data_IF_037505293321
#
_entry.id   IF_037505293321
#
_cell.length_a   1.000
_cell.length_b   1.000
_cell.length_c   1.000
_cell.angle_alpha   90.00
_cell.angle_beta   90.00
_cell.angle_gamma   90.00
#
_symmetry.space_group_name_H-M   'P 1'
#
loop_
_entity.id
_entity.type
_entity.pdbx_description
1 polymer ?
#
# COMPACT_ATOMS: atom_id res chain seq x y z
N UNK A 1 12.60 55.92 53.64
CA UNK A 1 13.80 54.62 53.93
C UNK A 1 13.89 53.86 53.13
N UNK A 2 14.34 53.69 51.84
CA UNK A 2 15.95 53.85 51.76
C UNK A 2 16.76 52.88 51.80
N UNK A 3 16.95 51.31 50.95
CA UNK A 3 17.95 50.98 50.54
C UNK A 3 17.32 50.17 49.60
N UNK A 4 17.96 49.96 48.10
CA UNK A 4 19.19 49.93 47.57
C UNK A 4 20.05 48.88 47.54
N UNK A 5 20.21 47.64 46.65
CA UNK A 5 21.41 47.43 45.98
C UNK A 5 21.11 46.03 44.97
N UNK A 6 21.00 45.48 44.05
CA UNK A 6 22.63 45.97 43.25
C UNK A 6 22.50 44.39 41.96
N UNK A 7 22.33 45.28 40.85
CA UNK A 7 22.76 44.07 39.53
C UNK A 7 23.86 43.61 39.89
N UNK A 8 23.76 42.22 39.34
CA UNK A 8 25.00 41.25 39.71
C UNK A 8 24.58 40.76 38.47
N UNK A 9 25.30 41.38 36.82
CA UNK A 9 25.47 40.71 35.86
C UNK A 9 26.56 39.63 35.84
N UNK A 10 25.83 38.31 35.40
CA UNK A 10 27.26 36.96 35.29
C UNK A 10 27.30 36.92 33.84
N UNK A 11 28.47 36.62 33.31
CA UNK A 11 28.98 37.00 31.39
C UNK A 11 28.50 35.70 31.00
N UNK A 12 27.96 35.51 30.05
CA UNK A 12 27.81 34.36 29.32
C UNK A 12 28.71 34.17 28.41
N UNK A 13 29.49 33.00 29.04
CA UNK A 13 30.71 31.87 28.08
C UNK A 13 29.68 31.30 26.71
N UNK A 14 30.39 31.85 25.61
CA UNK A 14 30.09 30.69 24.25
C UNK A 14 31.04 29.67 24.95
N UNK A 15 30.18 28.84 23.50
CA UNK A 15 30.89 27.36 22.59
C UNK A 15 30.81 26.56 23.43
N UNK A 16 29.76 25.26 23.07
CA UNK A 16 30.40 24.11 23.14
C UNK A 16 29.90 23.40 21.76
N UNK A 17 30.80 23.21 21.11
CA UNK A 17 30.82 22.64 19.76
C UNK A 17 30.05 21.31 20.01
N UNK A 18 29.14 21.11 19.19
CA UNK A 18 28.70 19.31 19.80
C UNK A 18 29.13 18.50 18.13
N UNK A 19 30.59 18.16 18.60
CA UNK A 19 31.30 17.24 17.92
C UNK A 19 30.47 15.96 17.25
N UNK A 20 30.62 16.18 16.04
CA UNK A 20 29.84 14.73 15.27
C UNK A 20 30.30 13.77 15.65
N UNK A 21 28.96 12.53 16.03
CA UNK A 21 30.13 11.08 15.72
C UNK A 21 30.68 10.42 15.32
N UNK A 22 31.63 9.67 15.45
CA UNK A 22 32.71 9.11 14.50
C UNK A 22 31.78 8.31 13.52
N UNK A 23 32.14 8.40 12.43
CA UNK A 23 32.37 7.36 11.27
C UNK A 23 32.86 6.36 11.44
N UNK A 24 31.88 5.22 11.67
CA UNK A 24 33.09 3.47 12.21
C UNK A 24 32.95 3.09 10.33
N UNK A 25 33.86 2.44 9.79
CA UNK A 25 34.21 1.73 8.91
C UNK A 25 33.72 0.65 8.44
N UNK A 26 32.89 0.66 7.48
CA UNK A 26 31.87 -0.56 7.10
C UNK A 26 32.97 -2.00 7.14
N UNK A 27 32.67 -2.68 8.43
CA UNK A 27 33.40 -3.96 8.11
C UNK A 27 32.97 -4.92 7.34
N UNK A 28 33.62 -5.93 6.50
CA UNK A 28 33.42 -6.70 5.78
C UNK A 28 32.16 -7.67 6.16
N UNK A 29 31.87 -8.14 5.14
CA UNK A 29 30.75 -9.02 5.22
C UNK A 29 30.21 -10.34 6.18
N UNK A 30 29.41 -10.02 7.39
CA UNK A 30 28.90 -11.02 8.37
C UNK A 30 28.44 -12.22 7.35
N UNK A 31 28.43 -13.72 8.07
CA UNK A 31 27.94 -14.82 7.43
C UNK A 31 26.82 -14.26 7.70
N UNK A 32 25.50 -15.13 6.28
CA UNK A 32 24.31 -14.89 6.31
C UNK A 32 23.84 -15.37 7.97
N UNK A 33 22.99 -14.56 8.86
CA UNK A 33 22.32 -14.74 9.29
C UNK A 33 21.19 -15.67 9.16
N UNK A 34 20.75 -16.88 9.96
CA UNK A 34 20.08 -17.91 9.66
C UNK A 34 18.40 -17.60 9.80
N UNK A 35 17.91 -17.70 8.38
CA UNK A 35 17.06 -16.93 8.30
C UNK A 35 15.84 -17.94 9.32
N UNK A 36 15.08 -17.33 9.57
CA UNK A 36 13.96 -17.68 11.01
C UNK A 36 12.95 -18.72 10.24
N UNK A 37 13.57 -19.99 10.94
CA UNK A 37 12.79 -21.34 10.43
C UNK A 37 11.71 -21.90 10.82
N UNK A 38 11.55 -20.74 11.89
CA UNK A 38 10.14 -20.98 12.59
C UNK A 38 9.30 -19.56 13.10
N UNK A 39 9.46 -18.64 12.23
CA UNK A 39 8.68 -17.70 12.28
C UNK A 39 7.06 -17.84 11.25
N UNK A 40 5.79 -17.68 12.01
CA UNK A 40 4.51 -18.08 11.91
C UNK A 40 3.96 -17.66 10.44
N UNK A 41 2.88 -17.87 9.41
CA UNK A 41 2.47 -17.20 8.68
C UNK A 41 2.81 -15.91 8.10
N UNK A 42 2.30 -15.34 9.01
CA UNK A 42 2.33 -13.44 8.91
C UNK A 42 2.87 -12.82 9.71
N UNK A 43 4.26 -12.75 8.33
CA UNK A 43 5.31 -12.06 8.97
C UNK A 43 4.80 -10.52 8.80
N UNK A 44 4.37 -9.87 7.22
CA UNK A 44 4.40 -8.55 7.51
C UNK A 44 3.57 -8.71 5.95
N UNK A 45 2.79 -7.59 6.12
CA UNK A 45 1.91 -7.40 4.25
C UNK A 45 2.94 -7.12 3.48
N UNK A 46 3.42 -7.36 2.11
CA UNK A 46 4.30 -7.01 1.24
C UNK A 46 3.29 -6.55 -0.07
N UNK A 47 3.09 -5.24 0.08
CA UNK A 47 2.46 -4.69 -1.00
C UNK A 47 3.35 -3.63 -1.90
N UNK A 48 4.48 -3.38 -1.55
CA UNK A 48 5.84 -2.95 -2.03
C UNK A 48 6.94 -3.11 -1.56
N UNK A 49 8.05 -3.40 -2.52
CA UNK A 49 9.45 -3.58 -2.09
C UNK A 49 10.41 -2.44 -2.58
N UNK A 50 11.24 -1.41 -1.83
CA UNK A 50 11.09 -1.91 -0.32
C UNK A 50 9.91 -1.17 0.31
N UNK A 51 9.80 -2.48 1.57
CA UNK A 51 9.07 -1.69 2.53
C UNK A 51 9.29 -0.27 2.99
N UNK A 52 7.79 0.52 3.46
CA UNK A 52 8.00 1.63 3.51
C UNK A 52 9.01 2.34 4.59
N UNK A 53 9.12 1.39 5.46
CA UNK A 53 9.87 1.51 6.84
C UNK A 53 11.44 1.17 6.51
N UNK A 54 11.58 0.85 5.72
CA UNK A 54 13.17 1.19 5.40
C UNK A 54 13.51 2.94 4.32
N UNK A 55 12.47 3.49 4.22
CA UNK A 55 12.49 4.91 3.95
C UNK A 55 13.54 5.61 4.61
N UNK A 56 14.41 6.42 4.34
CA UNK A 56 15.02 7.46 5.17
C UNK A 56 15.15 9.30 4.67
N UNK A 57 15.07 9.80 5.48
CA UNK A 57 15.53 11.68 5.01
C UNK A 57 16.49 11.26 3.55
N UNK A 58 16.33 11.95 2.80
CA UNK A 58 17.65 11.91 1.68
C UNK A 58 17.82 12.92 1.76
N UNK A 59 19.77 12.70 1.49
CA UNK A 59 20.41 13.64 1.70
C UNK A 59 22.01 13.91 0.54
N UNK A 60 21.87 14.55 0.00
CA UNK A 60 21.00 15.58 -0.56
C UNK A 60 19.83 15.37 -0.76
N UNK A 61 18.81 16.50 -0.76
CA UNK A 61 17.09 15.98 -0.94
C UNK A 61 17.45 16.15 -2.53
N UNK A 62 17.23 15.72 -3.46
CA UNK A 62 17.43 15.70 -5.22
C UNK A 62 15.98 15.99 -5.66
N UNK A 63 16.35 17.20 -6.60
CA UNK A 63 14.67 17.50 -7.30
C UNK A 63 14.11 16.84 -7.49
N UNK A 64 12.88 16.96 -8.19
CA UNK A 64 12.14 16.14 -8.84
C UNK A 64 12.48 15.91 -10.00
N UNK A 65 13.14 17.31 -10.64
CA UNK A 65 13.43 16.98 -12.53
C UNK A 65 14.79 16.50 -11.98
N UNK A 66 15.59 16.35 -11.54
CA UNK A 66 16.93 14.99 -11.38
C UNK A 66 16.49 13.51 -10.98
N UNK A 67 15.34 13.70 -9.75
CA UNK A 67 14.78 12.12 -9.60
C UNK A 67 14.12 11.94 -11.39
N UNK A 68 13.37 12.15 -11.76
CA UNK A 68 12.64 12.05 -12.94
C UNK A 68 13.08 11.70 -14.57
N UNK A 69 14.27 12.54 -14.41
CA UNK A 69 15.03 12.68 -15.46
C UNK A 69 15.68 11.69 -16.27
N UNK A 70 15.09 11.04 -17.66
CA UNK A 70 15.57 9.89 -17.83
C UNK A 70 14.83 8.43 -17.93
N UNK A 71 13.85 8.76 -16.81
CA UNK A 71 12.51 8.13 -16.45
C UNK A 71 11.79 7.87 -17.47
N UNK A 72 11.19 6.96 -17.62
CA UNK A 72 9.82 6.38 -18.75
C UNK A 72 8.60 7.57 -18.22
N UNK A 73 7.87 8.65 -18.77
CA UNK A 73 6.73 9.22 -18.15
C UNK A 73 5.48 8.54 -19.43
N UNK A 74 5.46 7.93 -20.26
CA UNK A 74 4.80 7.79 -21.01
C UNK A 74 3.70 6.78 -20.80
N UNK A 75 3.41 6.26 -19.20
CA UNK A 75 2.51 4.84 -18.72
C UNK A 75 2.52 5.15 -17.34
N UNK A 76 2.36 6.09 -16.63
CA UNK A 76 2.55 6.54 -15.13
C UNK A 76 1.03 6.06 -14.54
N UNK A 77 1.23 5.20 -13.59
CA UNK A 77 0.06 5.29 -13.20
C UNK A 77 0.02 6.78 -11.68
N UNK A 78 -1.15 6.79 -11.55
CA UNK A 78 -1.64 8.17 -10.98
C UNK A 78 -2.30 7.56 -9.60
N UNK A 79 -1.67 8.30 -8.58
CA UNK A 79 -2.03 7.76 -7.12
C UNK A 79 -2.27 8.99 -6.22
N UNK A 80 -3.52 8.93 -5.88
CA UNK A 80 -4.06 10.31 -4.86
C UNK A 80 -4.38 9.87 -3.19
N UNK A 81 -3.67 10.42 -2.69
CA UNK A 81 -3.87 9.80 -0.99
C UNK A 81 -4.68 10.98 -0.32
N UNK A 82 -5.94 10.07 0.45
CA UNK A 82 -6.73 11.10 0.74
C UNK A 82 -6.68 10.84 2.06
N UNK A 83 -6.32 11.57 3.58
CA UNK A 83 -5.91 10.86 4.23
C UNK A 83 -7.06 10.89 5.60
N UNK A 84 -7.94 11.26 5.19
CA UNK A 84 -8.93 11.80 6.19
C UNK A 84 -10.09 10.42 6.38
N UNK A 85 -10.81 10.03 7.26
CA UNK A 85 -11.60 9.24 8.06
C UNK A 85 -12.84 9.30 8.48
N UNK A 86 -14.36 8.80 8.47
CA UNK A 86 -14.94 9.34 9.85
C UNK A 86 -14.51 8.48 10.79
N UNK A 87 -13.65 7.51 11.02
CA UNK A 87 -13.44 6.86 11.94
C UNK A 87 -11.87 5.90 11.56
N UNK A 88 -11.55 5.96 12.97
CA UNK A 88 -9.90 5.17 13.20
C UNK A 88 -10.44 3.71 13.44
N UNK A 89 -10.68 2.79 12.91
CA UNK A 89 -11.02 1.30 13.04
C UNK A 89 -9.35 0.83 13.73
N UNK A 90 -9.90 -0.05 15.03
CA UNK A 90 -8.63 -0.70 15.73
C UNK A 90 -7.60 -1.21 15.25
N UNK A 91 -8.06 -1.89 14.37
CA UNK A 91 -6.61 -2.77 13.07
C UNK A 91 -5.69 -1.43 12.10
N UNK A 92 -6.81 -0.32 12.19
CA UNK A 92 -5.65 0.57 10.98
C UNK A 92 -4.37 1.10 11.48
N UNK A 93 -3.43 0.59 10.62
CA UNK A 93 -2.22 1.18 10.14
C UNK A 93 -1.80 2.14 9.30
N UNK A 94 -3.24 2.64 8.71
CA UNK A 94 -2.78 3.61 7.49
C UNK A 94 -2.61 4.69 8.01
N UNK A 95 -1.79 6.15 6.86
CA UNK A 95 -1.71 7.39 7.35
C UNK A 95 -2.82 7.82 7.12
N UNK A 96 -4.05 8.24 8.39
CA UNK A 96 -5.29 8.51 8.23
C UNK A 96 -5.63 9.27 9.44
N UNK A 97 -6.12 10.56 9.40
CA UNK A 97 -6.80 11.63 10.55
C UNK A 97 -8.08 11.26 10.47
N UNK A 98 -8.81 11.22 11.76
CA UNK A 98 -9.87 11.79 11.62
C UNK A 98 -10.42 12.41 12.42
N UNK A 99 -11.69 13.52 12.14
CA UNK A 99 -12.06 14.88 12.51
C UNK A 99 -12.02 15.81 11.99
N UNK A 100 -11.67 15.92 10.97
CA UNK A 100 -10.41 17.06 10.08
C UNK A 100 -11.77 17.83 10.05
N UNK A 101 -11.82 19.04 10.43
CA UNK A 101 -12.38 20.26 9.96
C UNK A 101 -12.61 20.77 8.37
N UNK A 102 -13.74 21.33 7.85
CA UNK A 102 -13.95 21.76 6.70
C UNK A 102 -12.54 22.53 6.38
N UNK A 103 -12.20 23.47 7.13
CA UNK A 103 -10.98 24.35 6.86
C UNK A 103 -9.97 23.75 6.16
N UNK A 104 -9.58 22.31 7.15
CA UNK A 104 -8.20 22.01 6.84
C UNK A 104 -8.60 20.83 5.15
N UNK A 105 -9.71 20.41 5.17
CA UNK A 105 -9.85 19.61 3.76
C UNK A 105 -9.58 20.50 2.91
N UNK A 106 -10.56 21.69 3.06
CA UNK A 106 -9.90 22.99 2.07
C UNK A 106 -8.17 23.14 1.54
N UNK A 107 -7.94 23.07 2.85
CA UNK A 107 -6.56 23.72 2.79
C UNK A 107 -5.69 22.53 2.09
N UNK A 108 -5.76 21.30 2.40
CA UNK A 108 -5.53 19.91 1.94
C UNK A 108 -5.59 20.27 0.69
N UNK A 109 -6.70 20.26 -0.14
CA UNK A 109 -6.93 20.51 -1.50
C UNK A 109 -6.22 21.20 -1.85
N UNK A 110 -5.92 22.40 -1.32
CA UNK A 110 -4.94 23.54 -1.73
C UNK A 110 -3.65 22.90 -2.19
N UNK A 111 -3.27 22.45 -0.95
CA UNK A 111 -1.46 22.13 -1.17
C UNK A 111 -1.23 20.40 -2.20
N UNK A 112 -2.58 19.89 -2.30
CA UNK A 112 -2.13 19.03 -3.37
C UNK A 112 -2.25 20.00 -4.41
N UNK A 113 -3.01 20.65 -5.26
CA UNK A 113 -3.06 21.39 -5.81
C UNK A 113 -1.56 22.38 -6.34
N UNK A 114 -0.76 22.68 -5.21
CA UNK A 114 1.11 23.25 -5.22
C UNK A 114 1.44 21.93 -5.64
N UNK A 115 1.44 20.79 -5.24
CA UNK A 115 1.99 19.87 -5.22
C UNK A 115 1.76 19.07 -6.96
N UNK A 116 0.94 19.39 -7.79
CA UNK A 116 0.34 18.66 -8.40
C UNK A 116 1.24 19.54 -9.38
N UNK A 117 1.42 20.65 -9.69
CA UNK A 117 2.03 21.80 -10.33
C UNK A 117 3.55 21.58 -10.25
N UNK A 118 3.77 21.04 -9.35
CA UNK A 118 5.46 20.97 -9.14
C UNK A 118 5.75 19.40 -9.06
N UNK A 119 4.95 18.96 -9.07
CA UNK A 119 5.42 17.42 -9.82
C UNK A 119 4.95 17.63 -11.82
N UNK A 120 3.87 18.13 -12.15
CA UNK A 120 3.80 18.64 -13.54
C UNK A 120 4.94 18.77 -14.06
N UNK A 121 5.15 20.30 -13.82
CA UNK A 121 6.79 21.09 -13.72
C UNK A 121 8.46 19.94 -13.86
N UNK A 122 8.07 19.60 -13.19
CA UNK A 122 9.34 18.48 -13.17
C UNK A 122 9.51 16.89 -13.80
N UNK A 123 7.97 16.81 -14.36
CA UNK A 123 7.68 15.40 -15.56
C UNK A 123 7.69 15.73 -16.30
N UNK A 124 7.48 16.84 -16.74
CA UNK A 124 6.87 17.52 -18.50
C UNK A 124 5.78 17.33 -18.89
N UNK A 125 5.98 15.93 -19.81
CA UNK A 125 4.49 15.71 -20.38
C UNK A 125 3.76 14.44 -20.13
N UNK A 126 3.42 14.20 -18.54
CA UNK A 126 3.49 13.18 -18.23
C UNK A 126 2.39 13.05 -19.08
N UNK A 127 2.20 10.92 -19.23
CA UNK A 127 0.67 10.27 -19.91
C UNK A 127 0.61 8.92 -18.83
N UNK A 128 -0.98 8.59 -18.41
CA UNK A 128 -1.16 8.36 -17.34
C UNK A 128 -2.04 6.47 -17.64
N UNK A 129 -1.66 5.74 -17.60
CA UNK A 129 -2.13 4.28 -17.85
C UNK A 129 -3.03 3.96 -17.08
N UNK A 130 -3.54 4.28 -15.73
CA UNK A 130 -4.43 3.75 -14.34
C UNK A 130 -4.06 5.04 -13.73
N UNK A 131 -5.16 5.04 -12.61
CA UNK A 131 -4.88 5.80 -11.79
C UNK A 131 -5.97 4.81 -10.21
N UNK A 132 -5.57 5.61 -8.96
CA UNK A 132 -6.27 5.58 -7.68
C UNK A 132 -6.61 6.01 -7.04
N UNK A 133 -7.21 5.98 -6.29
CA UNK A 133 -7.85 7.07 -4.86
C UNK A 133 -7.61 6.40 -3.91
N UNK A 134 -6.77 6.48 -2.77
CA UNK A 134 -6.94 5.84 -1.68
C UNK A 134 -6.42 6.63 -0.25
N UNK A 135 -6.25 5.37 0.80
CA UNK A 135 -5.53 6.20 1.80
C UNK A 135 -6.08 5.99 2.96
N UNK A 136 -7.19 7.16 3.60
CA UNK A 136 -7.89 6.71 4.33
C UNK A 136 -9.12 6.86 3.88
N UNK A 137 -10.20 7.22 3.53
CA UNK A 137 -11.69 7.27 2.80
C UNK A 137 -11.55 8.58 1.99
N UNK A 138 -11.64 7.69 0.64
CA UNK A 138 -11.45 8.98 -0.40
C UNK A 138 -13.18 9.96 -0.28
N UNK A 139 -13.83 8.97 -0.42
CA UNK A 139 -15.14 9.54 -0.10
C UNK A 139 -15.54 10.05 1.40
N UNK A 140 -14.63 10.36 1.89
CA UNK A 140 -14.87 11.10 3.19
C UNK A 140 -15.18 12.43 2.75
N UNK A 141 -14.75 13.01 1.13
CA UNK A 141 -14.65 14.20 1.07
C UNK A 141 -16.05 14.32 0.06
N UNK A 142 -16.99 15.72 0.83
CA UNK A 142 -18.35 16.01 -0.05
C UNK A 142 -17.87 15.53 -1.73
N UNK A 143 -18.94 15.50 -2.19
CA UNK A 143 -19.51 15.49 -3.68
C UNK A 143 -18.56 16.67 -4.00
N UNK A 144 -19.00 18.03 -3.70
CA UNK A 144 -18.32 19.68 -4.48
C UNK A 144 -16.52 18.72 -4.19
N UNK A 145 -16.22 18.41 -2.83
CA UNK A 145 -15.03 18.39 -2.54
C UNK A 145 -13.95 17.62 -3.60
N UNK A 146 -14.54 16.08 -4.06
CA UNK A 146 -14.59 15.10 -4.80
C UNK A 146 -14.47 15.76 -6.28
N UNK A 147 -15.20 16.64 -6.50
CA UNK A 147 -15.22 17.29 -7.95
C UNK A 147 -14.27 18.23 -8.01
N UNK A 148 -13.66 18.93 -7.43
CA UNK A 148 -12.77 19.69 -7.25
C UNK A 148 -11.33 18.99 -7.14
N UNK A 149 -11.37 18.03 -6.22
CA UNK A 149 -10.04 16.89 -6.29
C UNK A 149 -9.75 16.60 -8.15
N UNK A 150 -10.80 16.07 -8.71
CA UNK A 150 -10.77 15.53 -9.42
C UNK A 150 -10.60 16.69 -10.57
N UNK A 151 -10.99 17.72 -10.77
CA UNK A 151 -10.54 19.06 -11.81
C UNK A 151 -9.47 19.39 -11.86
N UNK A 152 -8.96 19.77 -10.63
CA UNK A 152 -7.60 20.07 -10.29
C UNK A 152 -6.70 18.89 -10.89
N UNK A 153 -6.69 17.65 -10.42
CA UNK A 153 -6.12 16.47 -11.04
C UNK A 153 -5.65 16.88 -12.64
N UNK A 154 -6.97 16.79 -13.19
CA UNK A 154 -7.09 16.79 -14.64
C UNK A 154 -6.44 17.73 -15.07
N UNK A 155 -6.43 18.77 -14.55
CA UNK A 155 -6.08 20.43 -15.26
C UNK A 155 -4.58 21.00 -14.76
N UNK A 156 -4.24 20.00 -13.75
CA UNK A 156 -2.49 20.65 -13.56
C UNK A 156 -2.18 19.32 -14.23
N UNK A 157 -2.24 17.75 -14.17
CA UNK A 157 -1.21 16.44 -14.35
C UNK A 157 -2.02 16.17 -15.93
N UNK A 158 -2.88 16.77 -16.67
CA UNK A 158 -3.26 16.29 -17.98
C UNK A 158 -3.61 14.93 -18.50
N UNK A 159 -3.76 14.52 -16.95
CA UNK A 159 -4.73 13.28 -16.99
C UNK A 159 -5.80 12.99 -17.80
N UNK A 160 -6.60 12.29 -18.36
CA UNK A 160 -8.16 12.25 -18.78
C UNK A 160 -8.25 10.77 -18.06
N UNK A 161 -8.97 11.46 -17.07
CA UNK A 161 -9.11 9.98 -16.07
C UNK A 161 -10.65 9.25 -16.67
N UNK A 162 -11.18 9.15 -17.31
CA UNK A 162 -12.40 9.05 -17.80
C UNK A 162 -11.61 7.52 -18.87
N UNK A 163 -10.43 8.10 -19.66
CA UNK A 163 -9.47 7.18 -20.51
C UNK A 163 -8.88 6.06 -19.86
N UNK A 164 -8.81 5.98 -18.85
CA UNK A 164 -8.01 5.01 -17.96
C UNK A 164 -8.22 4.46 -16.95
N UNK A 165 -8.42 3.10 -16.61
CA UNK A 165 -8.90 2.52 -15.77
C UNK A 165 -8.67 3.60 -14.22
N UNK A 166 -9.57 3.77 -13.52
CA UNK A 166 -9.55 4.19 -12.44
C UNK A 166 -10.78 3.66 -10.73
N UNK A 167 -9.19 3.34 -10.04
CA UNK A 167 -9.94 2.29 -8.99
C UNK A 167 -10.02 3.41 -7.73
N UNK A 168 -11.34 3.64 -6.90
CA UNK A 168 -11.55 4.41 -5.75
C UNK A 168 -12.21 3.88 -4.47
N UNK A 169 -11.38 4.29 -3.00
CA UNK A 169 -11.60 3.31 -2.27
C UNK A 169 -12.97 4.07 -1.44
N UNK A 170 -13.75 3.15 -0.56
CA UNK A 170 -14.88 4.03 0.11
C UNK A 170 -14.92 3.20 1.19
N UNK A 171 -16.19 3.67 2.17
CA UNK A 171 -16.42 2.54 3.50
C UNK A 171 -18.18 3.00 3.42
N UNK A 172 -18.27 2.43 4.25
CA UNK A 172 -20.32 2.00 4.31
C UNK A 172 -20.78 3.29 4.70
N UNK A 173 -20.07 3.75 5.44
CA UNK A 173 -20.65 5.32 6.17
C UNK A 173 -20.41 6.32 4.94
N UNK A 174 -19.67 6.44 3.99
CA UNK A 174 -19.43 7.27 3.11
C UNK A 174 -19.92 7.14 1.57
N UNK A 175 -20.45 6.09 1.24
CA UNK A 175 -20.72 5.54 0.08
C UNK A 175 -22.15 6.08 -0.47
N UNK A 176 -22.22 7.49 -0.26
CA UNK A 176 -23.68 8.13 -0.46
C UNK A 176 -23.93 8.39 -1.94
N UNK A 177 -25.50 8.39 -2.25
CA UNK A 177 -25.48 8.33 -3.89
C UNK A 177 -24.60 9.61 -4.43
N UNK A 178 -25.14 10.92 -3.59
CA UNK A 178 -24.16 11.87 -4.45
C UNK A 178 -23.03 11.84 -5.13
N UNK A 179 -21.63 11.17 -3.74
CA UNK A 179 -20.67 10.73 -4.02
C UNK A 179 -20.15 9.79 -5.09
N UNK A 180 -21.05 8.72 -5.09
CA UNK A 180 -20.89 7.61 -5.90
C UNK A 180 -21.08 8.20 -7.34
N UNK A 181 -22.41 9.12 -7.36
CA UNK A 181 -22.86 9.55 -8.97
C UNK A 181 -21.50 10.30 -9.38
N UNK A 182 -20.74 11.47 -8.26
CA UNK A 182 -19.24 11.90 -9.08
C UNK A 182 -18.34 10.89 -9.43
N UNK A 183 -18.17 9.66 -8.36
CA UNK A 183 -16.89 9.18 -9.11
C UNK A 183 -17.65 8.12 -10.61
N UNK A 184 -19.02 8.27 -10.76
CA UNK A 184 -19.15 7.21 -11.68
C UNK A 184 -19.18 8.36 -13.08
N UNK A 185 -19.34 9.54 -12.94
CA UNK A 185 -19.43 10.83 -13.66
C UNK A 185 -17.86 11.16 -14.17
N UNK A 186 -16.76 10.81 -13.38
CA UNK A 186 -15.57 11.09 -13.58
C UNK A 186 -14.39 9.86 -13.88
N UNK A 187 -14.98 8.62 -14.19
CA UNK A 187 -14.99 7.50 -15.03
C UNK A 187 -14.06 6.76 -14.18
N UNK A 188 -15.02 6.52 -12.76
CA UNK A 188 -14.13 5.60 -11.55
C UNK A 188 -14.72 4.19 -12.21
N UNK A 189 -13.89 3.24 -12.76
CA UNK A 189 -13.93 1.76 -13.05
C UNK A 189 -14.15 0.38 -11.94
N UNK A 190 -14.04 1.02 -10.91
CA UNK A 190 -13.62 0.26 -10.03
C UNK A 190 -13.81 0.85 -8.81
N UNK A 191 -15.01 0.38 -7.83
CA UNK A 191 -15.13 0.86 -5.97
C UNK A 191 -14.46 0.11 -5.45
N UNK A 192 -13.88 0.01 -4.44
CA UNK A 192 -13.04 -0.82 -3.10
C UNK A 192 -13.89 -0.25 -2.06
N UNK A 193 -14.53 -1.43 -1.37
CA UNK A 193 -15.76 -1.42 -0.30
C UNK A 193 -15.42 -1.96 0.77
N UNK A 194 -14.45 -1.39 1.83
CA UNK A 194 -14.08 -2.03 3.23
C UNK A 194 -15.03 -2.44 4.32
N UNK A 195 -15.66 -3.56 3.86
CA UNK A 195 -16.53 -4.15 4.52
C UNK A 195 -16.12 -5.24 5.76
N UNK A 196 -15.28 -5.71 6.00
CA UNK A 196 -14.51 -6.63 6.89
C UNK A 196 -15.28 -7.61 7.25
N UNK A 197 -16.47 -7.85 8.12
CA UNK A 197 -17.24 -8.15 8.20
C UNK A 197 -18.84 -8.35 8.31
N UNK A 198 -19.69 -8.92 7.63
CA UNK A 198 -20.76 -9.17 7.53
C UNK A 198 -21.27 -9.41 9.02
N UNK A 199 -20.97 -9.25 9.81
CA UNK A 199 -20.97 -10.34 11.53
C UNK A 199 -20.86 -8.71 12.62
N UNK A 200 -21.67 -8.15 12.92
CA UNK A 200 -21.98 -6.86 13.84
C UNK A 200 -20.69 -7.11 14.89
N UNK A 201 -20.79 -8.15 15.26
CA UNK A 201 -20.19 -8.47 16.95
C UNK A 201 -18.52 -8.41 16.45
N UNK A 202 -18.64 -8.71 15.21
CA UNK A 202 -17.02 -9.18 15.16
C UNK A 202 -16.77 -7.52 14.63
N UNK A 203 -17.06 -6.69 13.89
CA UNK A 203 -17.07 -5.52 13.41
C UNK A 203 -16.80 -4.66 14.76
N UNK A 204 -17.60 -5.19 15.76
CA UNK A 204 -17.48 -4.02 16.80
C UNK A 204 -15.76 -4.79 17.87
N UNK A 205 -15.47 -6.22 17.63
CA UNK A 205 -14.73 -6.94 18.34
C UNK A 205 -13.34 -5.83 17.42
N UNK A 206 -13.52 -5.84 16.44
CA UNK A 206 -12.57 -4.74 15.43
C UNK A 206 -12.17 -2.99 15.41
N UNK A 207 -12.79 -2.70 16.56
CA UNK A 207 -13.16 -1.61 16.79
C UNK A 207 -13.64 -0.89 15.34
N UNK A 208 -14.55 -1.20 14.72
CA UNK A 208 -15.42 -0.84 13.21
C UNK A 208 -16.45 -0.67 13.51
N UNK A 209 -17.14 0.36 14.01
CA UNK A 209 -18.88 0.35 14.52
C UNK A 209 -19.50 0.49 13.09
N UNK A 210 -20.08 -0.70 12.59
CA UNK A 210 -20.48 -0.39 11.39
C UNK A 210 -21.64 -1.51 11.89
N UNK A 211 -23.13 -1.58 11.42
CA UNK A 211 -24.08 -1.74 11.20
C UNK A 211 -24.87 -2.73 9.64
N UNK A 212 -24.58 -4.25 9.96
CA UNK A 212 -24.81 -4.90 8.39
C UNK A 212 -26.25 -3.85 7.53
N UNK A 213 -26.98 -3.44 7.92
CA UNK A 213 -27.88 -2.51 7.24
C UNK A 213 -27.21 -1.44 6.68
N UNK A 214 -26.28 -0.97 7.17
CA UNK A 214 -25.38 0.50 6.57
C UNK A 214 -24.21 0.05 5.62
N UNK A 215 -24.27 -1.23 5.78
CA UNK A 215 -23.32 -2.18 4.71
C UNK A 215 -23.76 -2.67 3.34
N UNK A 216 -25.30 -3.02 3.83
CA UNK A 216 -26.34 -3.66 2.35
C UNK A 216 -26.72 -2.41 1.53
N UNK A 217 -26.94 -1.31 2.54
CA UNK A 217 -27.17 -0.21 1.61
C UNK A 217 -26.26 0.84 1.06
N UNK A 218 -24.89 0.71 1.63
CA UNK A 218 -23.87 0.93 0.82
C UNK A 218 -23.64 0.14 -0.73
N UNK A 219 -23.60 -1.26 -0.68
CA UNK A 219 -23.28 -2.22 -1.43
C UNK A 219 -24.36 -2.04 -2.60
N UNK A 220 -26.33 -1.43 -2.27
CA UNK A 220 -26.73 -1.48 -3.10
C UNK A 220 -27.07 -0.13 -3.72
N UNK A 221 -26.23 0.80 -3.45
CA UNK A 221 -26.30 2.28 -4.22
C UNK A 221 -24.96 1.99 -4.73
N UNK A 222 -23.86 1.61 -4.52
CA UNK A 222 -22.68 1.88 -5.15
C UNK A 222 -23.21 -0.04 -7.03
N UNK A 223 -23.97 -0.64 -6.53
CA UNK A 223 -24.75 -1.39 -7.80
C UNK A 223 -25.50 -0.73 -8.29
N UNK A 224 -26.59 0.14 -7.76
CA UNK A 224 -27.08 1.15 -8.61
C UNK A 224 -26.36 1.66 -9.28
N UNK A 225 -25.18 2.59 -8.94
CA UNK A 225 -24.42 3.59 -9.79
C UNK A 225 -23.67 2.70 -10.78
N UNK A 226 -23.39 1.38 -11.06
CA UNK A 226 -23.27 0.78 -12.21
C UNK A 226 -21.80 1.31 -12.41
N UNK A 227 -21.41 0.87 -11.79
CA UNK A 227 -19.44 0.29 -11.69
C UNK A 227 -19.15 -0.55 -11.95
N UNK A 228 -17.89 -1.17 -12.89
CA UNK A 228 -18.04 -2.18 -13.30
C UNK A 228 -17.15 -3.38 -13.07
N UNK A 229 -16.55 -2.59 -11.87
CA UNK A 229 -16.20 -3.46 -10.63
C UNK A 229 -16.20 -3.18 -9.62
N UNK A 230 -17.37 -3.93 -8.28
CA UNK A 230 -17.43 -4.01 -7.13
C UNK A 230 -16.53 -4.68 -6.39
N UNK A 231 -15.46 -4.07 -5.50
CA UNK A 231 -14.59 -4.96 -4.51
C UNK A 231 -15.06 -5.10 -3.30
N UNK A 232 -15.27 -6.42 -2.60
CA UNK A 232 -15.19 -6.23 -1.09
C UNK A 232 -14.36 -6.89 -0.30
N UNK A 233 -13.98 -5.85 0.80
CA UNK A 233 -12.86 -6.08 1.19
C UNK A 233 -13.19 -6.83 2.89
N UNK A 234 -12.79 -7.85 2.92
CA UNK A 234 -12.91 -9.20 4.25
C UNK A 234 -12.08 -9.29 5.07
N UNK A 235 -11.89 -8.84 5.95
CA UNK A 235 -10.90 -9.47 7.54
C UNK A 235 -11.40 -10.60 7.72
N UNK A 236 -10.01 -11.68 8.42
CA UNK A 236 -10.32 -12.82 8.61
C UNK A 236 -9.41 -13.20 10.05
N UNK A 237 -9.44 -13.24 11.11
CA UNK A 237 -8.66 -13.70 12.24
C UNK A 237 -9.68 -12.46 13.20
N UNK A 238 -10.79 -11.99 13.08
CA UNK A 238 -11.29 -10.73 14.38
C UNK A 238 -11.91 -11.58 15.43
N UNK A 239 -11.39 -11.29 16.66
CA UNK A 239 -11.34 -11.64 17.98
C UNK A 239 -13.06 -12.10 17.88
N UNK A 240 -12.96 -13.60 18.48
CA UNK A 240 -14.50 -14.09 18.52
C UNK A 240 -15.08 -14.52 16.89
N UNK A 241 -14.11 -14.42 15.82
CA UNK A 241 -14.46 -14.93 14.40
C UNK A 241 -14.51 -16.50 14.72
N UNK A 242 -15.33 -17.47 14.26
CA UNK A 242 -15.42 -18.76 13.80
C UNK A 242 -15.77 -18.87 12.36
N UNK A 243 -15.17 -20.61 12.19
CA UNK A 243 -15.76 -20.97 10.73
C UNK A 243 -16.53 -20.85 9.84
N UNK A 244 -17.79 -20.63 11.46
CA UNK A 244 -18.75 -20.35 10.75
C UNK A 244 -19.56 -18.85 10.27
N UNK A 245 -18.97 -18.19 11.27
CA UNK A 245 -19.52 -17.02 11.11
C UNK A 245 -18.19 -16.04 9.89
N UNK A 246 -17.09 -16.87 10.00
CA UNK A 246 -16.49 -16.87 8.45
C UNK A 246 -17.42 -17.31 7.19
N UNK A 247 -17.60 -18.20 7.19
CA UNK A 247 -18.36 -18.83 5.85
C UNK A 247 -19.31 -17.63 5.55
N UNK A 248 -20.51 -17.60 6.81
CA UNK A 248 -21.34 -16.54 6.74
C UNK A 248 -21.12 -15.16 5.99
N UNK A 249 -19.84 -14.82 6.45
CA UNK A 249 -19.41 -13.34 6.19
C UNK A 249 -18.95 -13.74 4.35
N UNK A 250 -18.40 -14.88 3.83
CA UNK A 250 -18.49 -15.13 2.50
C UNK A 250 -19.70 -15.36 1.75
N UNK A 251 -20.43 -15.80 2.33
CA UNK A 251 -21.53 -16.14 1.74
C UNK A 251 -22.52 -14.74 1.40
N UNK A 252 -22.51 -13.50 2.63
CA UNK A 252 -23.19 -12.72 2.92
C UNK A 252 -22.60 -11.75 1.35
N UNK A 253 -21.31 -11.96 1.30
CA UNK A 253 -20.42 -10.80 0.58
C UNK A 253 -20.54 -11.52 -1.31
N UNK A 254 -20.60 -12.94 -1.37
CA UNK A 254 -20.76 -13.29 -2.72
C UNK A 254 -22.55 -13.18 -3.02
N UNK A 255 -23.40 -13.32 -1.88
CA UNK A 255 -24.97 -12.59 -2.80
C UNK A 255 -24.85 -11.11 -3.39
N UNK A 256 -23.96 -10.50 -3.36
CA UNK A 256 -23.59 -9.32 -4.30
C UNK A 256 -23.09 -9.12 -4.99
N UNK A 257 -22.37 -10.53 -5.53
CA UNK A 257 -21.73 -10.92 -7.19
C UNK A 257 -20.57 -9.89 -7.47
N UNK A 258 -19.75 -9.62 -6.50
CA UNK A 258 -18.43 -8.63 -6.36
C UNK A 258 -17.75 -9.24 -7.70
N UNK A 259 -17.15 -8.50 -8.22
CA UNK A 259 -16.32 -8.93 -9.42
C UNK A 259 -15.04 -9.32 -8.63
N UNK A 260 -14.54 -8.77 -7.52
CA UNK A 260 -13.09 -8.78 -6.83
C UNK A 260 -13.31 -8.87 -5.32
N UNK A 261 -12.90 -9.88 -4.66
CA UNK A 261 -13.29 -10.51 -3.09
C UNK A 261 -11.58 -9.75 -2.67
N UNK A 262 -11.16 -9.39 -1.34
CA UNK A 262 -10.43 -9.53 -0.93
C UNK A 262 -10.26 -9.92 0.32
N UNK A 263 -9.37 -11.08 0.50
CA UNK A 263 -9.37 -11.31 2.16
C UNK A 263 -8.08 -10.82 2.91
N UNK A 264 -8.33 -10.02 3.89
CA UNK A 264 -6.60 -9.76 4.80
C UNK A 264 -6.53 -10.09 5.73
N UNK A 265 -5.85 -10.84 6.17
CA UNK A 265 -5.58 -11.27 7.28
C UNK A 265 -5.53 -10.08 8.29
N UNK A 266 -6.16 -10.36 9.92
CA UNK A 266 -5.95 -9.04 10.82
C UNK A 266 -4.84 -9.06 11.73
N UNK A 267 -3.85 -7.87 11.30
CA UNK A 267 -2.75 -7.42 11.60
C UNK A 267 -2.68 -6.30 12.82
N UNK A 268 -2.53 -6.80 13.93
CA UNK A 268 -2.22 -6.39 15.50
C UNK A 268 -1.18 -5.34 15.27
N UNK A 269 -0.88 -4.00 15.32
CA UNK A 269 0.40 -3.29 15.34
C UNK A 269 0.17 -2.54 16.00
N UNK A 270 1.60 -2.33 16.87
CA UNK A 270 1.46 -1.39 17.98
C UNK A 270 1.20 0.12 16.97
N UNK A 271 0.62 0.97 18.02
CA UNK A 271 0.34 2.37 17.93
C UNK A 271 -1.37 1.82 17.53
N UNK A 272 -1.96 0.80 16.96
CA UNK A 272 -3.19 0.76 16.56
C UNK A 272 -4.12 0.25 17.94
N UNK A 273 -5.58 1.22 17.72
CA UNK A 273 -6.19 0.52 18.96
C UNK A 273 -6.43 -0.84 19.14
N UNK A 274 -5.87 -1.91 18.66
CA UNK A 274 -5.90 -3.08 19.39
C UNK A 274 -4.28 -3.93 19.79
N UNK A 275 -3.60 -2.92 19.26
CA UNK A 275 -2.16 -3.15 19.51
C UNK A 275 -1.49 -3.47 20.83
N UNK A 276 -2.46 -3.38 22.23
CA UNK A 276 -2.37 -3.48 23.70
C UNK A 276 -2.51 -4.84 23.80
N UNK A 277 -2.81 -5.35 23.04
CA UNK A 277 -3.43 -7.52 23.27
C UNK A 277 -2.47 -8.40 23.02
N UNK A 278 -1.99 -8.82 23.38
CA UNK A 278 -0.91 -10.27 23.06
C UNK A 278 -1.93 -10.96 22.27
N UNK A 279 -1.78 -12.11 21.37
CA UNK A 279 -2.31 -12.91 20.79
C UNK A 279 -1.14 -13.85 20.28
N UNK A 280 -1.55 -15.01 19.98
CA UNK A 280 -0.88 -16.31 19.60
C UNK A 280 -2.72 -16.68 18.40
N UNK A 281 -2.47 -16.67 16.96
CA UNK A 281 -3.51 -17.31 16.29
C UNK A 281 -3.30 -17.44 14.99
N UNK A 282 -2.05 -17.57 14.97
CA UNK A 282 -1.51 -17.60 13.51
C UNK A 282 -2.18 -19.07 12.98
N UNK A 283 -2.44 -20.33 13.26
CA UNK A 283 -3.10 -21.49 12.77
C UNK A 283 -4.33 -21.17 12.76
N UNK A 284 -5.19 -20.59 13.64
CA UNK A 284 -6.30 -20.30 13.45
C UNK A 284 -6.77 -19.42 11.86
N UNK A 285 -6.02 -18.05 11.84
CA UNK A 285 -5.74 -17.53 10.81
C UNK A 285 -5.14 -18.01 9.59
N UNK A 286 -4.66 -19.28 9.43
CA UNK A 286 -4.38 -19.68 8.43
C UNK A 286 -5.46 -20.77 8.24
N UNK A 287 -6.25 -21.37 9.13
CA UNK A 287 -7.17 -22.58 9.20
C UNK A 287 -8.72 -21.48 8.30
N UNK A 288 -8.47 -20.08 8.99
CA UNK A 288 -9.96 -19.20 8.30
C UNK A 288 -9.16 -18.90 6.89
N UNK A 289 -8.27 -18.75 6.43
CA UNK A 289 -8.32 -18.40 5.09
C UNK A 289 -7.99 -19.24 3.97
N UNK A 290 -7.70 -20.57 4.13
CA UNK A 290 -7.68 -21.67 3.20
C UNK A 290 -9.15 -21.80 3.43
N UNK A 291 -10.57 -22.07 4.42
CA UNK A 291 -11.89 -21.68 4.33
C UNK A 291 -11.70 -20.74 2.96
N UNK A 292 -11.82 -19.74 3.75
CA UNK A 292 -12.09 -18.57 2.64
C UNK A 292 -11.34 -18.97 1.27
N UNK A 293 -10.34 -19.42 1.11
CA UNK A 293 -9.79 -19.25 -0.63
C UNK A 293 -10.65 -20.86 -1.34
N UNK A 294 -10.88 -21.80 -0.38
CA UNK A 294 -11.56 -23.40 -0.72
C UNK A 294 -13.09 -22.37 -1.43
N UNK A 295 -13.38 -21.69 -0.73
CA UNK A 295 -14.81 -21.53 -0.90
C UNK A 295 -14.63 -20.07 -1.69
N UNK A 296 -14.08 -19.51 -2.09
CA UNK A 296 -14.36 -18.23 -3.04
C UNK A 296 -13.87 -18.99 -4.35
N UNK A 297 -12.79 -20.25 -4.34
CA UNK A 297 -12.70 -21.40 -5.56
C UNK A 297 -13.97 -22.02 -6.15
N UNK A 298 -14.84 -22.60 -4.86
CA UNK A 298 -15.50 -23.14 -5.28
C UNK A 298 -16.58 -22.56 -6.05
N UNK A 299 -16.81 -20.71 -5.49
CA UNK A 299 -18.16 -20.23 -6.28
C UNK A 299 -17.62 -19.46 -7.63
N UNK A 300 -16.50 -20.31 -7.86
CA UNK A 300 -16.23 -19.74 -9.50
C UNK A 300 -14.83 -18.37 -9.80
N UNK A 301 -14.50 -18.20 -8.64
CA UNK A 301 -13.54 -17.09 -8.32
C UNK A 301 -12.21 -17.59 -9.05
N UNK A 302 -10.93 -16.85 -9.04
CA UNK A 302 -9.61 -17.14 -9.76
C UNK A 302 -8.99 -16.55 -8.25
N UNK A 303 -7.98 -17.30 -8.09
CA UNK A 303 -7.05 -16.80 -7.08
C UNK A 303 -6.22 -16.04 -7.94
N UNK A 304 -5.45 -14.20 -7.51
CA UNK A 304 -4.79 -13.76 -7.62
C UNK A 304 -3.61 -13.60 -7.47
N UNK A 305 -3.36 -13.34 -6.23
CA UNK A 305 -2.56 -13.45 -5.46
C UNK A 305 -3.22 -14.21 -3.96
N UNK A 306 -2.29 -13.81 -2.56
CA UNK A 306 -2.79 -14.31 -1.19
C UNK A 306 -4.05 -13.56 -0.71
N UNK A 307 -4.57 -12.27 -1.11
CA UNK A 307 -5.62 -11.48 -1.18
C UNK A 307 -6.66 -10.95 -1.85
N UNK A 308 -6.23 -11.29 -3.50
CA UNK A 308 -6.94 -11.45 -4.31
C UNK A 308 -8.07 -12.50 -4.92
N UNK A 309 -9.02 -12.56 -5.23
CA UNK A 309 -9.79 -13.42 -5.76
C UNK A 309 -10.75 -12.78 -6.63
N UNK A 310 -10.99 -12.90 -8.38
CA UNK A 310 -11.39 -11.63 -8.83
C UNK A 310 -12.67 -13.19 -9.56
N UNK A 311 -13.40 -12.74 -10.26
CA UNK A 311 -14.66 -13.30 -11.32
C UNK A 311 -13.63 -14.00 -12.89
N UNK A 312 -13.64 -14.87 -12.99
CA UNK A 312 -13.14 -14.79 -14.32
C UNK A 312 -13.22 -13.97 -15.36
N UNK A 313 -13.06 -13.32 -16.90
CA UNK A 313 -12.76 -12.99 -17.74
C UNK A 313 -13.57 -11.56 -17.93
N UNK A 314 -13.63 -10.64 -16.62
CA UNK A 314 -13.26 -9.63 -16.43
C UNK A 314 -11.87 -9.50 -16.86
N UNK A 315 -12.00 -8.12 -17.72
CA UNK A 315 -10.40 -8.17 -17.64
C UNK A 315 -10.29 -6.95 -16.29
N UNK A 316 -9.26 -7.73 -16.11
CA UNK A 316 -8.00 -6.99 -15.42
C UNK A 316 -7.47 -5.95 -16.48
N UNK A 317 -7.23 -4.20 -15.75
CA UNK A 317 -6.61 -3.45 -16.19
C UNK A 317 -5.57 -3.99 -16.42
N UNK A 318 -5.03 -3.47 -18.30
CA UNK A 318 -3.65 -4.15 -18.58
C UNK A 318 -2.59 -4.18 -17.47
N UNK A 319 -1.68 -5.29 -17.36
CA UNK A 319 -0.95 -5.86 -16.67
C UNK A 319 0.02 -4.36 -16.54
N UNK A 320 -0.33 -3.72 -14.74
CA UNK A 320 0.38 -2.44 -14.67
C UNK A 320 0.95 -2.93 -13.28
N UNK A 321 2.56 -2.74 -13.47
CA UNK A 321 2.87 -2.76 -12.08
C UNK A 321 3.33 -1.14 -11.70
N UNK A 322 2.91 -0.70 -10.48
CA UNK A 322 3.32 0.86 -10.55
C UNK A 322 4.85 0.65 -9.98
N UNK A 323 5.38 -0.01 -9.49
CA UNK A 323 6.79 0.19 -9.01
C UNK A 323 7.81 -0.27 -9.82
N UNK A 324 7.50 -1.06 -11.28
CA UNK A 324 8.37 -1.57 -12.23
C UNK A 324 8.01 -0.09 -13.85
N UNK A 325 6.97 0.27 -13.61
CA UNK A 325 6.22 1.35 -14.77
C UNK A 325 6.55 2.77 -14.48
N UNK A 326 6.46 3.07 -13.17
CA UNK A 326 6.28 4.12 -12.53
C UNK A 326 5.22 4.63 -11.68
N UNK A 327 5.11 5.36 -10.73
CA UNK A 327 3.72 5.86 -10.24
C UNK A 327 4.28 7.32 -9.38
N UNK A 328 3.59 8.31 -9.84
CA UNK A 328 3.34 9.19 -9.40
C UNK A 328 2.02 9.46 -8.21
N UNK A 329 2.52 9.79 -7.24
CA UNK A 329 1.75 9.88 -5.83
C UNK A 329 2.01 11.40 -5.73
N UNK A 330 0.28 11.84 -5.11
CA UNK A 330 0.00 13.08 -4.41
C UNK A 330 -0.49 13.14 -3.29
N UNK A 331 -0.37 13.84 -2.79
CA UNK A 331 -1.41 13.78 -1.10
C UNK A 331 0.23 13.31 -0.30
N UNK A 332 -0.05 13.94 0.99
CA UNK A 332 0.95 13.62 1.69
C UNK A 332 1.57 12.21 2.33
N UNK A 333 0.24 11.26 2.08
CA UNK A 333 0.44 9.70 2.68
C UNK A 333 0.81 8.86 1.17
N UNK A 334 1.01 9.18 -0.04
CA UNK A 334 1.13 9.05 -0.94
C UNK A 334 2.86 8.33 -1.25
N UNK A 335 3.18 7.73 -2.29
CA UNK A 335 4.60 7.63 -2.52
C UNK A 335 4.49 7.62 -3.82
N UNK A 336 5.27 7.90 -4.70
CA UNK A 336 5.92 7.79 -6.12
C UNK A 336 7.48 7.13 -5.93
N UNK A 337 7.09 6.02 -7.63
CA UNK A 337 8.23 5.13 -7.79
C UNK A 337 8.69 5.61 -9.03
N UNK A 338 10.08 5.79 -9.10
CA UNK A 338 10.80 5.44 -10.28
C UNK A 338 11.84 4.07 -10.54
N UNK A 339 12.35 3.90 -11.36
CA UNK A 339 13.33 2.83 -11.77
C UNK A 339 14.25 2.75 -10.16
N UNK A 340 15.02 3.78 -10.25
CA UNK A 340 16.03 3.87 -8.89
C UNK A 340 15.61 4.33 -7.80
N UNK A 341 14.49 4.64 -7.29
CA UNK A 341 14.08 5.96 -6.25
C UNK A 341 12.81 6.06 -5.89
N UNK A 342 12.61 4.94 -4.78
CA UNK A 342 10.83 5.27 -3.67
C UNK A 342 11.03 6.64 -3.17
N UNK A 343 9.88 7.42 -3.37
CA UNK A 343 10.28 8.32 -2.15
C UNK A 343 8.73 8.62 -1.66
N UNK A 344 8.45 9.37 -0.68
CA UNK A 344 7.45 9.97 -0.22
C UNK A 344 7.44 11.33 0.45
N UNK A 345 6.57 12.29 0.45
CA UNK A 345 6.84 12.96 1.50
C UNK A 345 7.04 12.79 2.65
N UNK A 346 6.31 12.16 3.99
CA UNK A 346 6.59 12.10 5.14
C UNK A 346 5.23 10.58 5.52
N UNK A 347 5.84 9.85 6.63
CA UNK A 347 4.75 8.84 6.95
C UNK A 347 5.41 8.76 8.60
N UNK A 348 4.12 8.19 9.29
CA UNK A 348 3.83 8.20 10.41
C UNK A 348 2.19 7.20 10.61
N UNK A 349 1.83 6.46 12.07
CA UNK A 349 1.07 5.60 12.03
C UNK A 349 0.41 6.43 13.04
N UNK A 350 1.03 6.94 14.15
CA UNK A 350 0.36 7.28 15.77
C UNK A 350 -0.11 8.65 15.21
N UNK A 351 -1.63 8.73 15.57
CA UNK A 351 -2.62 10.12 15.40
C UNK A 351 -2.01 11.36 15.65
N UNK A 352 -0.99 11.59 16.75
CA UNK A 352 -0.39 13.20 16.66
C UNK A 352 0.76 13.34 15.72
N UNK A 353 1.08 12.68 15.59
CA UNK A 353 2.21 12.46 14.39
C UNK A 353 1.85 12.92 12.85
N UNK A 354 0.48 11.99 12.27
CA UNK A 354 -0.41 12.40 11.34
C UNK A 354 -0.94 13.93 11.41
N UNK A 355 -1.41 13.75 12.44
CA UNK A 355 -1.87 15.26 12.54
C UNK A 355 -1.09 15.91 12.34
N UNK A 356 0.70 16.72 13.20
CA UNK A 356 1.74 17.30 13.08
C UNK A 356 1.72 16.94 10.75
N UNK A 357 1.96 15.93 10.41
CA UNK A 357 2.79 15.83 9.07
C UNK A 357 1.49 16.78 8.37
N UNK A 358 0.33 16.64 8.24
CA UNK A 358 -0.75 16.94 7.42
C UNK A 358 -0.67 18.58 8.14
N UNK A 359 -1.07 18.52 8.78
CA UNK A 359 -0.84 20.35 9.48
C UNK A 359 0.69 20.65 8.91
N UNK A 360 1.75 20.37 8.55
CA UNK A 360 3.27 21.09 8.04
C UNK A 360 2.79 20.84 6.23
N UNK A 361 2.53 19.63 5.82
CA UNK A 361 2.08 19.60 4.74
C UNK A 361 0.89 20.86 3.81
N UNK A 362 -0.18 21.35 4.18
CA UNK A 362 -0.96 22.32 4.00
C UNK A 362 -0.40 23.56 4.02
N UNK A 363 0.76 24.02 4.91
CA UNK A 363 1.57 24.75 4.82
C UNK A 363 2.98 25.28 3.88
N UNK A 364 3.24 24.46 3.16
CA UNK A 364 4.25 24.45 2.02
C UNK A 364 3.95 25.10 0.99
N UNK A 365 5.19 25.66 0.97
CA UNK A 365 5.11 26.54 -0.37
C UNK A 365 5.55 25.69 -1.85
N UNK A 366 5.31 26.15 -3.25
CA UNK A 366 5.54 25.44 -4.56
C UNK A 366 6.69 24.93 -4.60
N UNK A 367 7.92 25.13 -4.21
CA UNK A 367 9.27 25.00 -4.33
C UNK A 367 9.54 23.64 -3.38
N UNK A 368 8.96 23.74 -2.15
CA UNK A 368 9.11 22.95 -1.01
C UNK A 368 8.42 21.22 -1.63
N UNK A 369 7.32 21.46 -2.40
CA UNK A 369 7.16 20.11 -2.94
C UNK A 369 8.38 19.23 -4.77
N UNK A 370 9.30 20.43 -5.26
CA UNK A 370 10.08 20.38 -6.43
C UNK A 370 11.54 19.09 -5.80
N UNK A 371 10.94 18.27 -4.85
CA UNK A 371 12.32 17.91 -3.87
C UNK A 371 11.50 16.91 -2.98
N UNK A 372 12.61 15.63 -3.61
CA UNK A 372 12.50 14.05 -2.43
C UNK A 372 12.47 14.43 -1.21
N UNK A 373 12.01 14.11 0.00
CA UNK A 373 12.34 14.26 1.08
C UNK A 373 12.78 12.59 2.01
N UNK A 374 11.74 11.88 1.87
CA UNK A 374 12.10 11.24 2.19
C UNK A 374 12.05 9.69 1.23
N UNK A 375 12.82 8.58 1.23
CA UNK A 375 12.94 7.83 0.07
C UNK A 375 13.87 6.61 0.49
N UNK A 376 14.01 5.71 -0.56
CA UNK A 376 14.81 4.62 -0.49
C UNK A 376 15.09 4.64 -2.10
N UNK A 377 17.01 4.36 -1.82
CA UNK A 377 17.30 4.10 -3.26
C UNK A 377 17.51 2.99 -3.50
N UNK A 378 16.80 2.12 -5.11
CA UNK A 378 17.52 1.20 -5.07
C UNK A 378 18.72 0.54 -6.17
N UNK A 379 18.90 -0.26 -5.52
CA UNK A 379 20.61 -0.58 -6.27
C UNK A 379 19.99 -1.82 -7.26
N UNK A 380 20.93 -2.44 -7.84
CA UNK A 380 20.84 -3.50 -8.85
C UNK A 380 20.33 -4.84 -7.81
N UNK A 381 20.74 -5.19 -6.94
CA UNK A 381 19.95 -6.79 -6.46
C UNK A 381 18.42 -5.98 -5.28
N UNK A 382 18.66 -5.08 -5.26
CA UNK A 382 17.16 -4.18 -5.24
C UNK A 382 16.04 -4.48 -6.09
N UNK A 383 16.62 -4.15 -7.20
CA UNK A 383 15.57 -3.75 -8.34
C UNK A 383 15.13 -5.62 -8.83
N UNK A 384 16.25 -6.58 -8.98
CA UNK A 384 15.98 -7.85 -9.35
C UNK A 384 14.98 -8.24 -7.96
N UNK A 385 14.88 -7.94 -6.55
CA UNK A 385 14.09 -8.58 -5.48
C UNK A 385 13.12 -7.76 -5.75
N UNK A 386 12.76 -6.69 -6.30
CA UNK A 386 11.65 -6.19 -6.13
C UNK A 386 10.91 -6.63 -7.71
N UNK A 387 11.47 -7.46 -8.53
CA UNK A 387 10.84 -7.86 -9.47
C UNK A 387 10.22 -9.23 -9.01
N UNK A 388 10.84 -10.38 -8.42
CA UNK A 388 11.55 -11.31 -7.43
C UNK A 388 9.89 -11.67 -7.15
N UNK A 389 10.06 -10.22 -6.28
CA UNK A 389 9.10 -10.27 -4.71
C UNK A 389 7.32 -10.02 -5.47
N UNK A 390 7.66 -9.11 -6.20
CA UNK A 390 5.94 -8.88 -7.26
C UNK A 390 5.75 -9.59 -7.79
N UNK A 391 6.22 -10.54 -8.81
CA UNK A 391 6.04 -11.66 -9.53
C UNK A 391 5.76 -12.80 -8.47
N UNK A 392 6.56 -13.23 -7.60
CA UNK A 392 6.22 -14.83 -7.46
C UNK A 392 4.98 -14.39 -6.44
N UNK A 393 4.72 -13.46 -5.56
CA UNK A 393 3.29 -13.41 -4.84
C UNK A 393 2.17 -13.30 -5.69
N UNK A 394 2.20 -13.20 -7.08
CA UNK A 394 0.75 -13.48 -7.91
C UNK A 394 1.04 -15.12 -8.51
N UNK A 395 -0.60 -14.99 -8.03
CA UNK A 395 -0.57 -16.58 -8.81
C UNK A 395 0.05 -17.25 -9.85
N UNK A 396 0.01 -16.10 -11.20
CA UNK A 396 0.97 -16.60 -12.41
C UNK A 396 1.95 -16.50 -12.10
N UNK A 397 2.77 -16.33 -11.39
CA UNK A 397 4.22 -16.19 -10.63
C UNK A 397 5.30 -15.23 -11.85
N UNK A 398 6.63 -15.97 -11.58
CA UNK A 398 7.93 -15.29 -12.57
C UNK A 398 7.87 -16.12 -13.64
N UNK A 399 8.11 -15.23 -14.76
CA UNK A 399 8.52 -15.81 -15.92
C UNK A 399 10.07 -15.39 -16.02
N UNK A 400 10.81 -16.74 -16.13
CA UNK A 400 12.21 -17.21 -15.82
C UNK A 400 13.15 -16.55 -17.29
N UNK A 401 12.29 -16.22 -18.38
CA UNK A 401 12.57 -15.32 -19.97
C UNK A 401 12.69 -14.59 -19.87
N UNK A 402 11.64 -13.67 -19.00
CA UNK A 402 11.42 -12.26 -19.04
C UNK A 402 12.33 -11.47 -18.25
N UNK A 403 12.26 -12.62 -16.79
CA UNK A 403 13.17 -11.98 -16.05
C UNK A 403 14.61 -11.86 -16.45
N UNK A 404 15.48 -13.17 -17.64
CA UNK A 404 16.46 -13.22 -17.67
C UNK A 404 16.76 -12.05 -19.10
N UNK A 405 16.42 -11.42 -19.78
CA UNK A 405 15.77 -10.66 -20.72
C UNK A 405 16.39 -9.24 -20.06
N UNK A 406 15.46 -9.00 -18.72
CA UNK A 406 15.34 -7.91 -18.02
C UNK A 406 17.30 -7.46 -17.19
N UNK A 407 17.48 -8.60 -16.59
CA UNK A 407 18.46 -8.65 -16.19
C UNK A 407 19.71 -9.25 -16.57
N UNK A 408 19.88 -10.05 -17.47
CA UNK A 408 21.41 -10.26 -18.10
C UNK A 408 21.48 -11.98 -17.62
N UNK A 409 20.64 -12.24 -16.50
CA UNK A 409 20.49 -13.84 -16.27
C UNK A 409 19.69 -14.53 -15.65
N UNK A 410 19.37 -15.77 -15.50
CA UNK A 410 18.11 -16.05 -14.33
C UNK A 410 17.96 -16.03 -13.40
N UNK A 411 16.39 -16.15 -12.73
CA UNK A 411 16.45 -15.91 -11.30
C UNK A 411 17.48 -16.94 -10.78
N UNK A 412 17.31 -18.13 -10.90
CA UNK A 412 18.29 -18.78 -10.07
C UNK A 412 19.71 -18.24 -10.36
N UNK A 413 20.43 -17.44 -10.87
CA UNK A 413 21.71 -17.16 -10.52
C UNK A 413 21.93 -16.14 -9.41
N UNK A 414 20.54 -15.12 -9.51
CA UNK A 414 20.98 -14.49 -8.17
C UNK A 414 19.96 -14.52 -6.89
N UNK A 415 19.42 -15.85 -7.57
CA UNK A 415 18.10 -15.76 -5.99
C UNK A 415 18.58 -17.53 -5.46
N UNK A 416 19.25 -18.28 -6.27
CA UNK A 416 19.26 -19.76 -6.83
C UNK A 416 18.81 -20.77 -4.67
N UNK A 417 19.68 -20.29 -3.97
CA UNK A 417 19.66 -20.68 -2.33
C UNK A 417 17.95 -20.22 -2.03
N UNK A 418 17.38 -19.01 -1.87
CA UNK A 418 16.43 -18.46 -1.85
C UNK A 418 15.08 -19.38 -2.34
N UNK A 419 14.72 -19.57 -4.11
CA UNK A 419 14.50 -20.65 -4.81
C UNK A 419 14.31 -21.97 -4.22
N UNK A 420 15.70 -22.52 -4.17
CA UNK A 420 15.31 -24.05 -3.47
C UNK A 420 15.10 -24.35 -2.14
N UNK A 421 15.27 -23.36 -0.93
CA UNK A 421 14.72 -23.14 -0.01
C UNK A 421 13.35 -23.43 0.33
N UNK A 422 12.30 -23.18 -0.80
CA UNK A 422 11.20 -22.89 -1.13
C UNK A 422 10.29 -23.92 -1.55
N UNK A 423 11.29 -24.58 -2.51
CA UNK A 423 10.94 -25.77 -3.11
C UNK A 423 10.89 -26.82 -2.20
N UNK A 424 12.52 -26.87 -1.67
CA UNK A 424 12.30 -27.71 -0.41
C UNK A 424 11.18 -28.02 0.46
N UNK A 425 10.95 -26.49 0.89
CA UNK A 425 9.52 -26.69 1.55
C UNK A 425 7.79 -26.90 1.08
N UNK A 426 7.97 -27.07 -0.16
CA UNK A 426 6.75 -27.49 -0.91
C UNK A 426 6.24 -25.83 -1.56
N UNK A 427 6.59 -24.89 -1.03
CA UNK A 427 6.03 -23.33 -1.12
C UNK A 427 6.23 -23.02 -2.46
N UNK A 428 7.08 -23.51 -3.37
CA UNK A 428 7.88 -22.91 -4.88
C UNK A 428 7.13 -24.51 -5.66
N UNK A 429 7.14 -24.64 -7.32
CA UNK A 429 7.33 -24.96 -8.68
C UNK A 429 7.66 -24.58 -9.37
N UNK A 430 8.16 -24.90 -10.41
CA UNK A 430 8.60 -25.40 -11.51
C UNK A 430 7.02 -25.72 -12.87
N UNK A 431 6.65 -24.59 -13.15
CA UNK A 431 5.15 -25.60 -13.95
C UNK A 431 5.75 -25.79 -14.91
N UNK A 432 5.08 -27.23 -15.60
CA UNK A 432 5.57 -27.60 -16.77
C UNK A 432 4.51 -26.96 -17.78
N UNK A 433 5.05 -26.51 -18.83
CA UNK A 433 4.36 -26.22 -20.08
C UNK A 433 3.02 -26.29 -20.16
N UNK A 434 2.06 -26.04 -20.72
CA UNK A 434 0.62 -26.62 -20.48
C UNK A 434 0.47 -27.36 -22.04
N UNK A 435 -0.22 -28.62 -21.65
CA UNK A 435 -0.16 -29.27 -22.62
C UNK A 435 -0.69 -28.94 -23.70
N UNK A 436 0.13 -29.11 -25.11
CA UNK A 436 -0.26 -28.99 -26.47
C UNK A 436 0.34 -27.30 -26.85
N UNK A 437 1.66 -26.49 -25.68
CA UNK A 437 1.93 -25.30 -26.46
C UNK A 437 3.51 -25.89 -27.24
N UNK A 438 3.14 -25.52 -28.54
CA UNK A 438 4.16 -25.87 -29.78
C UNK A 438 5.57 -25.55 -29.38
N UNK A 439 5.92 -25.06 -28.32
CA UNK A 439 7.74 -24.62 -27.97
C UNK A 439 7.82 -25.31 -26.50
N UNK A 440 8.93 -25.42 -26.36
CA UNK A 440 9.02 -25.24 -24.95
C UNK A 440 9.64 -23.97 -23.89
N UNK A 441 8.54 -23.47 -23.99
CA UNK A 441 8.78 -22.01 -23.39
C UNK A 441 9.21 -22.97 -21.74
N UNK A 442 10.09 -21.72 -20.74
CA UNK A 442 10.33 -22.27 -19.53
C UNK A 442 9.04 -22.10 -18.77
N UNK A 443 8.84 -22.79 -17.72
CA UNK A 443 7.85 -23.49 -17.20
C UNK A 443 8.31 -21.90 -16.33
N UNK A 444 6.67 -21.38 -15.78
CA UNK A 444 7.06 -20.15 -14.84
C UNK A 444 7.15 -20.76 -13.42
N UNK A 445 7.62 -20.37 -12.43
CA UNK A 445 8.02 -20.22 -11.17
C UNK A 445 7.05 -19.46 -10.57
N UNK A 446 6.18 -20.69 -9.75
CA UNK A 446 5.25 -20.38 -9.40
C UNK A 446 5.18 -20.82 -7.40
N UNK A 447 4.84 -19.97 -6.99
CA UNK A 447 4.12 -20.49 -5.72
C UNK A 447 2.79 -21.30 -5.58
N UNK A 448 3.08 -22.59 -4.81
CA UNK A 448 1.92 -24.11 -4.65
C UNK A 448 1.12 -22.91 -4.30
N UNK A 449 -0.25 -23.50 -4.11
CA UNK A 449 -1.07 -23.00 -3.20
C UNK A 449 -0.95 -22.84 -1.55
N UNK A 450 -0.28 -23.57 -1.27
CA UNK A 450 0.47 -23.30 0.10
C UNK A 450 1.63 -22.49 0.29
N UNK A 451 2.20 -22.00 -0.33
CA UNK A 451 3.14 -21.10 -1.03
C UNK A 451 1.97 -19.57 -1.01
N UNK A 452 1.40 -19.65 -1.65
CA UNK A 452 0.32 -18.87 -1.41
C UNK A 452 -0.15 -17.97 -0.30
N UNK A 453 -0.63 -19.02 0.40
CA UNK A 453 -1.03 -18.64 1.91
C UNK A 453 0.23 -18.27 2.56
N UNK A 454 1.28 -18.60 2.88
CA UNK A 454 2.33 -17.94 3.05
C UNK A 454 3.12 -16.65 2.59
N UNK A 455 2.43 -15.87 1.91
CA UNK A 455 3.35 -14.81 1.02
C UNK A 455 3.57 -13.32 2.52
N UNK A 456 2.96 -13.42 3.17
CA UNK A 456 3.29 -12.53 4.34
C UNK A 456 4.79 -13.16 4.65
N UNK A 457 5.06 -14.36 5.06
CA UNK A 457 6.12 -14.71 5.24
C UNK A 457 7.35 -15.20 4.15
N UNK A 458 7.00 -15.06 2.99
CA UNK A 458 7.96 -15.69 1.89
C UNK A 458 8.35 -14.27 1.57
N UNK A 459 7.73 -13.23 1.06
CA UNK A 459 7.66 -11.97 0.88
C UNK A 459 8.94 -11.06 2.02
N UNK A 460 8.82 -10.95 2.82
CA UNK A 460 9.80 -10.78 3.89
C UNK A 460 11.13 -11.18 4.18
N UNK A 461 10.75 -12.72 3.52
CA UNK A 461 12.01 -13.20 3.82
C UNK A 461 13.41 -13.63 2.71
N UNK A 462 11.98 -12.51 1.36
CA UNK A 462 13.19 -12.69 0.23
C UNK A 462 13.69 -11.02 0.25
N UNK A 463 13.60 -9.99 1.25
CA UNK A 463 14.19 -8.81 1.57
C UNK A 463 15.49 -9.18 1.39
N UNK A 464 16.05 -8.00 1.04
CA UNK A 464 17.88 -7.57 0.89
C UNK A 464 18.25 -7.30 2.82
N UNK A 465 19.51 -7.93 3.10
CA UNK A 465 20.08 -7.52 4.47
C UNK A 465 20.02 -5.86 4.91
N UNK A 466 19.85 -5.54 3.66
CA UNK A 466 19.98 -4.01 4.03
C UNK A 466 18.44 -3.12 3.94
N UNK A 467 17.32 -3.39 3.57
CA UNK A 467 16.10 -2.96 3.61
C UNK A 467 15.85 -3.95 5.18
N UNK A 468 16.07 -4.98 5.53
CA UNK A 468 15.74 -5.82 6.82
C UNK A 468 16.68 -4.71 7.96
N UNK A 469 17.57 -4.24 7.60
CA UNK A 469 18.25 -3.45 8.58
C UNK A 469 17.71 -2.33 9.24
N UNK A 470 17.55 -1.74 7.51
CA UNK A 470 16.18 -0.20 7.52
C UNK A 470 15.09 -0.74 8.13
N UNK A 471 14.50 -1.46 8.15
CA UNK A 471 13.13 -1.62 8.86
C UNK A 471 13.51 -1.95 10.49
N UNK A 472 14.24 -2.91 10.29
CA UNK A 472 14.43 -2.90 12.21
C UNK A 472 14.75 -1.94 12.64
N UNK A 473 15.26 -0.98 12.68
CA UNK A 473 15.63 0.58 12.99
C UNK A 473 14.55 1.70 13.01
N UNK A 474 13.55 1.31 12.54
CA UNK A 474 12.21 2.31 11.82
C UNK A 474 11.67 2.01 13.34
N UNK A 475 11.67 3.30 13.76
CA UNK A 475 10.50 3.45 15.01
C UNK A 475 9.39 3.86 14.71
N UNK A 476 8.27 2.85 15.36
CA UNK A 476 7.18 3.44 15.46
C UNK A 476 6.57 4.86 15.73
N UNK A 477 5.97 5.96 14.59
CA UNK A 477 5.77 7.02 15.01
C UNK A 477 4.52 7.12 14.69
#
# INVERSE_FOLDING_TARGET
>A
MAMSAGSGRVPRTADGGRAAPPVLPLSAASPAADAPAEAGPYQGYVYAYPHKTAYRPLDPRPSLAEVWAGEPVERLFLYLHIPFCEMRCGFCNLFTRTGAPEELVAAYLDALERQAGAVRDALGDPRFAAAAVGGGTPTYLSAAELTRMFDLTERITGADLRAVPMSVETSPATATADRLAVLAERGATRVSIGVQSFVDAEARAAVRPQRRREVETALGRIREAGFEALNIDLIYGIDGQTEASWRHSLDAALAWKPEEIYLYPLYVRPLTGLGRRARDWDDHRLTLYRQGRDHLLAAGYEQVSMRMFRLPGRASPAEYTCQSDGMVGLGCGARSYTSGLHYSYEYAVGAGQVRAIIDDYVRLAPGEFAVANVGFRLDDDDRRRRHLIQSLLQADGLDPVAYRDRFGAGPEAHFGAELERLAARGLLELDAPPPGGGSAEPGRLRLTAEGLAHSDAIGPALFSGRVRALMARYEDR
#
